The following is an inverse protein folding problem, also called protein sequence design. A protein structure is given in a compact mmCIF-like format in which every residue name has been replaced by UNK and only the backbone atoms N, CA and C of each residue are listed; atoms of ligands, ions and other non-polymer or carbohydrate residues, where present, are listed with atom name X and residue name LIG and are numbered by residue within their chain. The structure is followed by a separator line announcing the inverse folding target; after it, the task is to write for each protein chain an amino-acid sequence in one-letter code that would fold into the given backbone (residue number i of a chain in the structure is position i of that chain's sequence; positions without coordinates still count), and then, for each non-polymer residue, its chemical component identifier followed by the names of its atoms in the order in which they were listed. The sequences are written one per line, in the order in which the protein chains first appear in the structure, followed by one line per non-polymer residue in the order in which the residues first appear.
data_IF_918692191042
#
_entry.id   IF_918692191042
#
_cell.length_a   1.000
_cell.length_b   1.000
_cell.length_c   1.000
_cell.angle_alpha   90.00
_cell.angle_beta   90.00
_cell.angle_gamma   90.00
#
_symmetry.space_group_name_H-M   'P 1'
#
loop_
_entity.id
_entity.type
_entity.pdbx_description
1 polymer ?
#
# COMPACT_ATOMS: atom_id res chain seq x y z
N UNK A 1 -11.44 -15.93 25.90
CA UNK A 1 -11.00 -16.79 25.46
C UNK A 1 -9.85 -16.01 24.08
N UNK A 2 -8.43 -15.69 24.53
CA UNK A 2 -7.82 -15.23 22.72
C UNK A 2 -7.18 -16.48 22.13
N UNK A 3 -7.18 -16.04 21.04
CA UNK A 3 -6.69 -17.35 19.76
C UNK A 3 -5.41 -16.61 19.65
N UNK A 4 -4.08 -17.44 19.62
CA UNK A 4 -2.94 -16.85 19.20
C UNK A 4 -2.66 -17.27 17.67
N UNK A 5 -2.72 -16.36 16.80
CA UNK A 5 -3.19 -16.59 15.36
C UNK A 5 -2.14 -15.50 14.65
N UNK A 6 -0.92 -16.62 13.78
CA UNK A 6 0.22 -15.69 12.95
C UNK A 6 0.04 -15.10 12.08
N UNK A 7 0.31 -13.53 11.79
CA UNK A 7 -0.26 -13.17 10.90
C UNK A 7 1.02 -12.67 10.16
N UNK A 8 0.87 -12.86 8.47
CA UNK A 8 1.90 -11.88 7.62
C UNK A 8 0.96 -10.84 6.44
N UNK A 9 1.65 -9.48 6.99
CA UNK A 9 0.67 -8.57 6.03
C UNK A 9 1.03 -8.31 4.46
N UNK A 10 0.45 -8.43 3.70
CA UNK A 10 1.03 -8.66 2.40
C UNK A 10 0.20 -7.06 1.67
N UNK A 11 1.19 -6.36 1.19
CA UNK A 11 0.62 -5.37 0.03
C UNK A 11 0.74 -6.47 -1.13
N UNK A 12 1.50 -5.33 -2.15
CA UNK A 12 1.45 -5.60 -3.60
C UNK A 12 2.56 -7.14 -4.05
N UNK A 13 2.95 -7.62 -2.83
CA UNK A 13 4.03 -8.52 -2.83
C UNK A 13 5.18 -8.81 -3.57
N UNK A 14 5.67 -7.48 -3.88
CA UNK A 14 6.49 -7.20 -5.16
C UNK A 14 8.38 -6.94 -3.88
N UNK A 15 8.08 -7.17 -2.80
CA UNK A 15 9.52 -7.26 -1.70
C UNK A 15 10.08 -8.66 -2.82
N UNK A 16 11.88 -8.33 -2.31
CA UNK A 16 12.69 -9.07 -2.91
C UNK A 16 13.48 -10.12 -1.81
N UNK A 17 12.98 -9.67 -0.20
CA UNK A 17 13.35 -10.38 0.59
C UNK A 17 12.57 -11.27 1.53
N UNK A 18 11.67 -11.49 0.58
CA UNK A 18 10.41 -12.49 1.40
C UNK A 18 9.64 -12.30 2.62
N UNK A 19 9.96 -11.15 2.74
CA UNK A 19 9.16 -11.07 4.01
C UNK A 19 7.81 -10.61 3.99
N UNK A 20 6.98 -10.71 3.14
CA UNK A 20 5.28 -10.57 2.76
C UNK A 20 4.55 -12.39 2.36
N UNK A 21 5.91 -13.18 2.74
CA UNK A 21 5.37 -14.73 2.35
C UNK A 21 4.87 -15.09 3.77
N UNK A 22 4.30 -16.23 3.97
CA UNK A 22 4.49 -17.53 5.03
C UNK A 22 5.31 -18.15 5.08
N UNK A 23 5.84 -18.29 6.20
CA UNK A 23 6.97 -19.66 6.20
C UNK A 23 6.13 -21.24 6.63
N UNK A 24 5.62 -20.67 7.52
CA UNK A 24 4.23 -21.74 7.58
C UNK A 24 3.13 -21.77 7.19
N UNK A 25 1.87 -21.84 8.54
CA UNK A 25 0.57 -21.85 8.34
C UNK A 25 0.08 -20.50 8.65
N UNK A 26 1.03 -19.29 8.84
CA UNK A 26 0.35 -18.06 9.11
C UNK A 26 -0.49 -17.34 7.98
N UNK A 27 -1.52 -16.91 8.51
CA UNK A 27 -2.87 -16.55 7.60
C UNK A 27 -2.33 -14.58 7.14
N UNK A 28 -2.19 -14.99 5.68
CA UNK A 28 -1.36 -14.06 5.01
C UNK A 28 -2.97 -12.82 5.01
N UNK A 29 -2.98 -11.25 5.75
CA UNK A 29 -3.47 -10.37 5.54
C UNK A 29 -3.40 -9.64 4.75
N UNK A 30 -4.01 -9.80 3.65
CA UNK A 30 -3.88 -9.02 2.27
C UNK A 30 -4.73 -7.71 2.65
N UNK A 31 -4.18 -6.30 2.12
CA UNK A 31 -4.51 -5.03 2.42
C UNK A 31 -5.12 -4.41 1.02
N UNK A 32 -4.87 -5.29 -0.02
CA UNK A 32 -5.70 -5.08 -1.22
C UNK A 32 -6.78 -3.94 -1.50
N UNK A 33 -7.87 -4.71 -0.54
CA UNK A 33 -9.11 -3.87 -1.03
C UNK A 33 -8.90 -2.54 0.26
N UNK A 34 -8.10 -2.15 0.83
CA UNK A 34 -7.61 -1.20 1.84
C UNK A 34 -7.20 -0.36 0.87
N UNK A 35 -7.74 0.04 -0.36
CA UNK A 35 -7.64 1.21 -1.60
C UNK A 35 -8.01 2.48 -1.75
N UNK A 36 -8.55 2.90 -0.59
CA UNK A 36 -9.16 4.45 -0.65
C UNK A 36 -8.19 5.66 -0.63
N UNK A 37 -8.34 6.90 -1.61
CA UNK A 37 -7.48 7.74 -1.19
C UNK A 37 -8.56 8.18 -0.27
N UNK A 38 -7.95 8.94 0.76
CA UNK A 38 -9.21 9.34 2.35
C UNK A 38 -9.12 11.16 1.68
N UNK A 39 -8.02 12.02 1.97
CA UNK A 39 -8.08 13.32 1.46
C UNK A 39 -6.77 13.88 0.67
N UNK A 40 -6.74 14.73 0.17
CA UNK A 40 -5.52 15.53 -0.46
C UNK A 40 -5.97 17.46 -0.21
N UNK A 41 -4.47 17.74 0.92
CA UNK A 41 -4.43 18.84 1.30
C UNK A 41 -3.90 19.90 -0.09
N UNK A 42 -4.63 20.44 -1.04
CA UNK A 42 -3.72 20.86 -2.03
C UNK A 42 -2.64 22.35 -1.71
N UNK A 43 -2.63 22.83 -0.53
CA UNK A 43 -1.67 23.90 -0.21
C UNK A 43 -0.22 22.94 0.58
N UNK A 44 -0.53 21.88 1.11
CA UNK A 44 0.61 21.28 1.51
C UNK A 44 1.10 20.36 0.50
N UNK A 45 0.32 20.07 -0.43
CA UNK A 45 0.47 18.14 -1.05
C UNK A 45 0.13 17.42 0.25
N UNK A 46 0.08 16.90 1.29
CA UNK A 46 0.04 16.27 1.90
C UNK A 46 -1.90 15.04 1.23
N UNK A 47 -1.12 14.09 1.13
CA UNK A 47 -2.03 12.94 0.67
C UNK A 47 -2.19 11.99 1.51
N UNK A 48 -3.57 11.64 2.03
CA UNK A 48 -4.03 10.51 3.16
C UNK A 48 -5.10 9.29 2.22
N UNK A 49 -4.12 8.09 2.21
CA UNK A 49 -4.71 7.31 1.72
C UNK A 49 -4.58 5.73 2.36
N UNK A 50 -5.21 4.42 2.16
CA UNK A 50 -5.27 3.66 2.85
C UNK A 50 -3.90 2.67 2.58
N UNK A 51 -3.63 2.29 3.24
CA UNK A 51 -2.02 1.19 2.97
C UNK A 51 -1.98 0.35 1.83
N UNK A 52 -3.68 -0.25 1.31
CA UNK A 52 -2.92 -1.28 0.02
C UNK A 52 -3.74 0.06 -1.28
N UNK A 53 -3.39 1.02 -1.18
CA UNK A 53 -3.25 2.01 -2.51
C UNK A 53 -2.06 1.64 -3.29
N UNK A 54 -2.03 1.72 -4.77
CA UNK A 54 -1.47 1.55 -5.79
C UNK A 54 -0.57 2.26 -5.80
N UNK A 55 1.03 2.33 -5.81
CA UNK A 55 1.60 3.82 -5.60
C UNK A 55 1.64 4.34 -7.03
N UNK A 56 1.09 3.45 -8.31
CA UNK A 56 1.16 4.17 -9.80
C UNK A 56 -0.39 5.40 -9.82
N UNK A 57 -1.63 4.38 -9.00
CA UNK A 57 -2.87 4.82 -8.82
C UNK A 57 -2.93 6.15 -8.18
N UNK A 58 -2.07 6.11 -6.84
CA UNK A 58 -1.52 7.79 -6.15
C UNK A 58 -1.29 9.33 -7.01
N UNK A 59 -0.11 8.52 -7.71
CA UNK A 59 0.52 9.25 -8.74
C UNK A 59 -0.39 9.78 -9.95
N UNK A 60 -0.74 8.91 -10.42
CA UNK A 60 -1.48 9.35 -11.14
C UNK A 60 -2.61 10.38 -10.67
N UNK A 61 -3.62 10.15 -9.55
CA UNK A 61 -4.28 11.03 -8.98
C UNK A 61 -3.47 12.19 -8.65
N UNK A 62 -2.39 12.16 -7.91
CA UNK A 62 -1.77 13.51 -7.95
C UNK A 62 -1.78 14.02 -8.65
N UNK A 63 -1.30 13.59 -9.88
CA UNK A 63 -1.08 14.28 -11.05
C UNK A 63 -2.11 15.17 -11.48
N UNK A 64 -3.27 14.84 -11.33
CA UNK A 64 -4.43 15.78 -11.63
C UNK A 64 -4.61 17.30 -10.79
N UNK A 65 -3.57 17.51 -9.90
CA UNK A 65 -3.48 18.51 -9.19
C UNK A 65 -1.94 19.46 -9.35
N UNK A 66 -1.35 18.40 -10.35
CA UNK A 66 0.24 19.12 -10.50
C UNK A 66 1.17 18.75 -9.75
N UNK A 67 0.68 17.93 -8.89
CA UNK A 67 1.81 17.11 -8.14
C UNK A 67 2.03 15.56 -8.13
N UNK A 68 3.18 15.44 -7.82
CA UNK A 68 3.62 13.96 -8.39
C UNK A 68 4.21 13.14 -6.37
N UNK A 69 4.25 11.76 -6.52
CA UNK A 69 4.46 11.35 -5.56
C UNK A 69 6.30 11.10 -5.24
N UNK A 70 6.29 11.75 -3.70
CA UNK A 70 8.09 11.80 -3.86
C UNK A 70 8.84 10.47 -3.81
N UNK A 71 8.24 9.35 -4.36
CA UNK A 71 8.28 8.26 -4.49
C UNK A 71 8.50 7.23 -5.48
N UNK A 72 9.58 6.80 -6.55
CA UNK A 72 8.69 6.22 -7.29
C UNK A 72 9.55 4.99 -7.99
N UNK A 73 8.82 4.28 -8.17
CA UNK A 73 9.73 2.34 -8.07
C UNK A 73 9.07 2.17 -9.07
N UNK A 74 10.37 0.78 -9.94
CA UNK A 74 9.84 -0.32 -10.84
C UNK A 74 9.00 -0.97 -10.72
N UNK A 75 8.46 -1.46 -9.02
CA UNK A 75 7.02 -2.37 -8.80
C UNK A 75 5.90 -1.35 -8.25
N UNK A 76 5.83 -0.14 -8.92
CA UNK A 76 4.73 0.46 -8.53
C UNK A 76 3.05 0.71 -9.02
N UNK A 77 3.25 -0.36 -10.32
CA UNK A 77 1.74 -0.97 -10.64
C UNK A 77 1.33 -2.00 -9.96
N UNK A 78 1.72 -2.35 -8.86
CA UNK A 78 1.30 -3.51 -8.13
C UNK A 78 0.81 -3.40 -6.71
#
# INVERSE_FOLDING_TARGET
MYRRIAIVPQGGNTGVLAGGIAVFDEVILSLSKMNKVRSLDKDSGALVCDAGCILEVLDNYVGEFGLTMPIDLGAKGR
#
